data_IF_087102541518
#
_entry.id   IF_087102541518
#
_cell.length_a   1.000
_cell.length_b   1.000
_cell.length_c   1.000
_cell.angle_alpha   90.00
_cell.angle_beta   90.00
_cell.angle_gamma   90.00
#
_symmetry.space_group_name_H-M   'P 1'
#
loop_
_entity.id
_entity.type
_entity.pdbx_description
1 polymer ?
#
# COMPACT_ATOMS: atom_id res chain seq x y z
N UNK A 1 13.15 -7.57 7.37
CA UNK A 1 11.86 -6.84 6.58
C UNK A 1 10.75 -6.82 7.76
N UNK A 2 10.73 -5.38 7.47
CA UNK A 2 9.44 -4.93 8.35
C UNK A 2 8.18 -4.56 8.01
N UNK A 3 6.87 -5.03 8.35
CA UNK A 3 5.69 -5.00 7.77
C UNK A 3 4.74 -3.52 8.66
N UNK A 4 4.00 -3.24 7.68
CA UNK A 4 3.37 -1.69 8.79
C UNK A 4 2.01 -1.75 8.80
N UNK A 5 1.07 -2.60 9.88
CA UNK A 5 0.03 -2.89 10.08
C UNK A 5 -0.88 -1.77 10.73
N UNK A 6 -1.67 -1.02 10.13
CA UNK A 6 -2.45 0.00 10.67
C UNK A 6 -3.99 -0.21 10.18
N UNK A 7 -4.92 0.28 10.43
CA UNK A 7 -6.24 0.70 10.20
C UNK A 7 -6.31 1.83 9.55
N UNK A 8 -6.75 2.52 8.26
CA UNK A 8 -7.13 3.52 7.50
C UNK A 8 -8.12 4.32 7.79
N UNK A 9 -7.71 5.97 8.20
CA UNK A 9 -8.60 6.49 8.80
C UNK A 9 -9.60 7.09 7.48
N UNK A 10 -10.87 7.48 7.83
CA UNK A 10 -11.45 8.40 7.11
C UNK A 10 -10.49 9.56 6.25
N UNK A 11 -10.96 9.53 4.78
CA UNK A 11 -10.10 10.90 4.04
C UNK A 11 -11.70 11.99 3.94
N UNK A 12 -11.42 13.30 4.56
CA UNK A 12 -11.88 14.21 4.73
C UNK A 12 -13.05 14.72 3.34
N UNK A 13 -12.52 13.94 2.06
CA UNK A 13 -13.24 14.62 1.07
C UNK A 13 -14.63 12.82 0.98
N UNK A 14 -14.39 12.16 1.39
CA UNK A 14 -15.09 10.54 1.20
C UNK A 14 -15.80 10.68 2.76
N UNK A 15 -17.47 10.48 2.51
CA UNK A 15 -18.47 10.09 3.16
C UNK A 15 -18.66 8.69 3.03
N UNK A 16 -18.32 7.59 2.61
CA UNK A 16 -18.40 6.08 2.83
C UNK A 16 -17.12 5.46 3.69
N UNK A 17 -17.84 4.42 4.47
CA UNK A 17 -16.95 4.35 5.60
C UNK A 17 -16.83 2.63 5.48
N UNK A 18 -17.25 2.28 4.57
CA UNK A 18 -16.79 0.65 4.52
C UNK A 18 -15.30 -0.01 4.76
N UNK A 19 -14.47 0.96 3.77
CA UNK A 19 -13.36 0.66 4.20
C UNK A 19 -12.10 1.05 5.19
N UNK A 20 -13.21 1.69 6.13
CA UNK A 20 -12.81 1.98 7.66
C UNK A 20 -12.50 0.87 8.25
N UNK A 21 -12.99 -0.73 7.94
CA UNK A 21 -13.75 -1.42 9.26
C UNK A 21 -12.59 -2.23 9.22
N UNK A 22 -11.34 -2.19 8.33
CA UNK A 22 -10.37 -3.56 8.07
C UNK A 22 -9.10 -3.38 8.51
N UNK A 23 -7.72 -4.22 8.91
CA UNK A 23 -6.73 -3.90 9.15
C UNK A 23 -6.38 -3.87 8.02
N UNK A 24 -5.22 -3.32 7.59
CA UNK A 24 -3.93 -3.30 6.43
C UNK A 24 -2.78 -3.60 6.93
N UNK A 25 -2.25 -4.52 6.17
CA UNK A 25 -1.09 -4.79 6.62
C UNK A 25 0.04 -4.44 4.60
N UNK A 26 0.94 -4.07 5.23
CA UNK A 26 1.34 -2.75 3.52
C UNK A 26 3.10 -3.41 4.26
N UNK A 27 3.60 -3.75 2.80
CA UNK A 27 4.95 -4.13 2.65
C UNK A 27 5.72 -2.89 2.43
N UNK A 28 6.97 -2.62 3.03
CA UNK A 28 7.46 -1.16 3.26
C UNK A 28 8.23 -1.20 1.68
N UNK A 29 7.83 0.36 0.95
CA UNK A 29 8.61 0.19 -0.40
C UNK A 29 9.56 0.55 -0.16
N UNK A 30 9.86 -0.53 -1.19
CA UNK A 30 11.68 -0.09 -1.68
C UNK A 30 11.67 0.72 -2.67
N UNK A 31 12.44 1.65 -2.71
CA UNK A 31 12.19 2.85 -3.45
C UNK A 31 13.28 3.08 -4.40
N UNK A 32 13.17 1.91 -5.23
CA UNK A 32 13.98 1.23 -6.33
C UNK A 32 12.85 1.69 -7.54
N UNK A 33 12.36 3.16 -7.90
CA UNK A 33 11.87 3.49 -8.45
C UNK A 33 12.96 3.75 -9.74
N UNK A 34 13.14 3.09 -11.01
CA UNK A 34 13.87 3.57 -12.30
C UNK A 34 13.09 4.44 -12.99
N UNK A 35 13.88 4.84 -13.85
CA UNK A 35 13.34 5.64 -14.89
C UNK A 35 14.06 4.58 -16.23
N UNK A 36 12.86 4.84 -17.20
CA UNK A 36 13.01 3.66 -18.38
C UNK A 36 13.45 4.37 -19.09
N UNK A 37 14.41 4.43 -20.09
CA UNK A 37 15.31 5.67 -20.90
C UNK A 37 14.36 6.15 -22.33
N UNK A 38 13.74 4.95 -22.71
CA UNK A 38 12.59 5.00 -24.04
C UNK A 38 11.95 5.66 -23.83
N UNK A 39 10.43 5.47 -23.29
CA UNK A 39 9.45 6.06 -22.92
C UNK A 39 9.24 6.75 -21.59
N UNK A 40 10.32 6.76 -20.36
CA UNK A 40 10.08 7.46 -19.34
C UNK A 40 9.19 6.75 -17.96
N UNK A 41 8.80 5.33 -18.36
CA UNK A 41 8.13 4.86 -17.57
C UNK A 41 8.83 5.02 -16.78
N UNK A 42 8.32 4.71 -15.20
CA UNK A 42 8.81 3.98 -13.51
C UNK A 42 8.91 2.92 -13.91
N UNK A 43 10.47 2.08 -13.90
CA UNK A 43 10.43 0.74 -13.82
C UNK A 43 10.61 0.60 -12.10
N UNK A 44 9.92 -0.41 -11.82
CA UNK A 44 9.83 -1.03 -10.29
C UNK A 44 10.25 -2.52 -10.34
N UNK A 45 11.28 -3.20 -10.05
CA UNK A 45 11.98 -4.21 -9.67
C UNK A 45 11.74 -5.07 -8.73
N UNK A 46 10.94 -4.25 -7.70
CA UNK A 46 10.19 -4.95 -6.82
C UNK A 46 8.76 -4.93 -6.61
N UNK A 47 7.92 -5.85 -6.99
CA UNK A 47 6.38 -6.29 -6.73
C UNK A 47 5.31 -6.64 -5.23
N UNK A 48 6.63 -6.27 -3.74
CA UNK A 48 5.82 -6.19 -2.93
C UNK A 48 4.85 -4.79 -2.95
N UNK A 49 5.19 -3.93 -3.45
CA UNK A 49 4.40 -2.90 -4.08
C UNK A 49 3.02 -2.99 -4.06
N UNK A 50 2.69 -4.42 -4.77
CA UNK A 50 1.63 -4.69 -5.29
C UNK A 50 0.43 -5.38 -4.01
N UNK A 51 1.38 -6.00 -3.12
CA UNK A 51 0.47 -6.61 -2.07
C UNK A 51 -0.19 -5.95 -0.88
N UNK A 52 -1.27 -6.07 -0.89
CA UNK A 52 -1.53 -5.76 0.51
C UNK A 52 -2.92 -6.62 0.91
N UNK A 53 -2.85 -7.07 2.33
CA UNK A 53 -3.21 -7.84 2.64
C UNK A 53 -4.60 -7.30 3.74
N UNK A 54 -5.96 -7.55 3.78
CA UNK A 54 -6.79 -7.24 4.61
C UNK A 54 -7.22 -8.29 5.98
N UNK A 55 -7.04 -7.81 6.78
CA UNK A 55 -7.65 -8.40 7.85
C UNK A 55 -8.66 -7.73 8.72
N UNK A 56 -9.61 -8.79 9.86
CA UNK A 56 -11.17 -7.85 10.31
C UNK A 56 -10.60 -7.49 11.91
N UNK A 57 -9.39 -8.74 12.37
CA UNK A 57 -9.25 -8.62 13.79
C UNK A 57 -7.36 -7.94 13.56
N UNK A 58 -6.52 -7.65 14.38
CA UNK A 58 -4.97 -7.14 14.74
C UNK A 58 -4.66 -8.62 15.19
N UNK A 59 -5.48 -9.70 15.34
CA UNK A 59 -5.00 -10.59 16.30
C UNK A 59 -4.68 -11.83 15.61
#
# INVERSE_FOLDING_TARGET
MKVKIYKPYKTATQSGLSKFKHWIVEFPKDNNLGSEPLMGWQKSDNTYKQVQLKFDSLE
#
